data_IF_706076134114
#
_entry.id   IF_706076134114
#
_cell.length_a   1.000
_cell.length_b   1.000
_cell.length_c   1.000
_cell.angle_alpha   90.00
_cell.angle_beta   90.00
_cell.angle_gamma   90.00
#
_symmetry.space_group_name_H-M   'P 1'
#
loop_
_entity.id
_entity.type
_entity.pdbx_description
1 polymer ?
#
# COMPACT_ATOMS: atom_id res chain seq x y z
N UNK A 1 17.84 -20.22 28.44
CA UNK A 1 16.35 -20.16 27.20
C UNK A 1 16.69 -21.33 26.91
N UNK A 2 15.78 -22.45 27.41
CA UNK A 2 16.22 -23.94 26.29
C UNK A 2 15.24 -23.90 24.89
N UNK A 3 16.68 -23.99 23.91
CA UNK A 3 16.11 -24.77 22.66
C UNK A 3 15.62 -25.28 22.50
N UNK A 4 14.27 -25.37 21.92
CA UNK A 4 13.37 -27.04 21.76
C UNK A 4 13.92 -26.96 20.24
N UNK A 5 14.24 -28.58 20.14
CA UNK A 5 14.67 -29.28 19.07
C UNK A 5 13.83 -29.29 17.78
N UNK A 6 14.20 -29.39 16.41
CA UNK A 6 13.76 -29.03 15.48
C UNK A 6 12.66 -29.46 15.23
N UNK A 7 12.48 -31.12 15.31
CA UNK A 7 11.44 -32.01 15.72
C UNK A 7 10.09 -31.50 16.23
N UNK A 8 10.57 -31.18 18.10
CA UNK A 8 9.41 -30.42 18.59
C UNK A 8 8.52 -29.29 18.10
N UNK A 9 9.60 -28.23 17.56
CA UNK A 9 8.91 -27.18 16.61
C UNK A 9 8.16 -27.55 15.33
N UNK A 10 8.77 -28.65 14.65
CA UNK A 10 7.86 -28.77 13.48
C UNK A 10 6.36 -29.52 13.68
N UNK A 11 6.49 -30.61 14.70
CA UNK A 11 5.37 -31.00 15.40
C UNK A 11 4.53 -29.91 15.98
N UNK A 12 4.66 -28.81 16.66
CA UNK A 12 4.10 -27.44 17.01
C UNK A 12 3.37 -27.18 16.00
N UNK A 13 4.35 -26.49 15.16
CA UNK A 13 3.82 -26.19 13.69
C UNK A 13 2.56 -27.09 12.48
N UNK A 14 2.45 -28.15 12.99
CA UNK A 14 1.76 -29.08 12.75
C UNK A 14 0.47 -28.91 12.94
N UNK A 15 0.40 -29.40 14.71
CA UNK A 15 -0.94 -28.99 15.50
C UNK A 15 -1.49 -28.18 15.06
N UNK A 16 -0.72 -26.44 15.30
CA UNK A 16 -1.23 -25.73 14.77
C UNK A 16 -1.89 -25.49 13.77
N UNK A 17 -1.32 -25.83 12.52
CA UNK A 17 -2.31 -25.98 11.47
C UNK A 17 -3.31 -26.41 11.02
N UNK A 18 -3.23 -28.12 11.92
CA UNK A 18 -4.28 -28.66 11.81
C UNK A 18 -5.77 -28.26 12.96
N UNK A 19 -5.24 -27.79 14.04
CA UNK A 19 -5.61 -26.76 14.90
C UNK A 19 -6.34 -25.94 13.95
N UNK A 20 -5.61 -25.19 13.44
CA UNK A 20 -6.32 -23.67 12.33
C UNK A 20 -7.24 -24.17 11.55
N UNK A 21 -7.04 -25.50 10.77
CA UNK A 21 -7.52 -25.58 9.57
C UNK A 21 -9.38 -25.92 10.74
N UNK A 22 -9.04 -26.92 11.75
CA UNK A 22 -10.57 -27.49 11.90
C UNK A 22 -11.84 -26.32 12.75
N UNK A 23 -10.37 -25.14 12.88
CA UNK A 23 -11.63 -23.99 13.37
C UNK A 23 -12.02 -22.96 12.24
N UNK A 24 -11.05 -23.30 11.12
CA UNK A 24 -11.54 -22.63 9.83
C UNK A 24 -12.94 -22.90 9.14
N UNK A 25 -13.07 -24.70 9.69
CA UNK A 25 -14.10 -25.16 9.01
C UNK A 25 -15.92 -25.29 9.71
N UNK A 26 -15.21 -24.31 10.79
CA UNK A 26 -16.58 -24.25 11.78
C UNK A 26 -16.96 -22.97 11.62
N UNK A 27 -15.82 -22.19 11.21
CA UNK A 27 -16.72 -20.70 10.88
C UNK A 27 -17.58 -20.58 9.26
N UNK A 28 -18.69 -20.32 9.97
CA UNK A 28 -19.82 -19.37 8.82
C UNK A 28 -19.26 -18.71 7.90
N UNK A 29 -19.54 -18.05 6.80
CA UNK A 29 -19.31 -17.15 5.90
C UNK A 29 -19.26 -15.86 7.03
N UNK A 30 -20.17 -15.42 7.55
CA UNK A 30 -20.59 -13.73 8.21
C UNK A 30 -18.91 -13.95 9.25
N UNK A 31 -18.56 -14.98 10.05
CA UNK A 31 -17.34 -15.15 10.71
C UNK A 31 -16.35 -14.49 10.22
N UNK A 32 -16.03 -15.41 9.07
CA UNK A 32 -14.78 -15.25 8.03
C UNK A 32 -14.74 -13.65 7.80
N UNK A 33 -15.53 -12.91 6.99
CA UNK A 33 -15.52 -12.12 6.64
C UNK A 33 -15.30 -10.97 7.72
N UNK A 34 -16.09 -11.22 9.12
CA UNK A 34 -15.20 -10.21 9.99
C UNK A 34 -13.89 -9.94 10.44
N UNK A 35 -13.21 -11.67 10.53
CA UNK A 35 -11.78 -12.06 10.70
C UNK A 35 -10.88 -11.52 9.95
N UNK A 36 -11.13 -11.34 8.68
CA UNK A 36 -10.57 -10.62 7.48
C UNK A 36 -10.40 -8.52 7.57
N UNK A 37 -11.82 -8.61 8.11
CA UNK A 37 -11.83 -7.25 7.71
C UNK A 37 -11.13 -6.47 9.14
N UNK A 38 -11.22 -7.32 10.21
CA UNK A 38 -10.25 -7.25 11.75
C UNK A 38 -8.69 -7.18 11.10
N UNK A 39 -8.03 -8.24 10.43
CA UNK A 39 -6.96 -8.39 9.47
C UNK A 39 -6.44 -7.42 9.23
N UNK A 40 -7.59 -6.94 8.37
CA UNK A 40 -7.28 -5.53 7.55
C UNK A 40 -7.28 -4.68 8.39
N UNK A 41 -8.37 -4.55 9.39
CA UNK A 41 -7.90 -3.04 10.51
C UNK A 41 -6.37 -3.06 10.99
N UNK A 42 -5.84 -4.25 11.31
CA UNK A 42 -4.79 -4.61 12.19
C UNK A 42 -3.79 -4.56 11.42
N UNK A 43 -3.17 -4.56 10.12
CA UNK A 43 -2.64 -4.50 9.05
C UNK A 43 -2.51 -2.81 8.55
N UNK A 44 -3.85 -2.46 8.09
CA UNK A 44 -4.12 -0.87 7.38
C UNK A 44 -4.57 -0.05 8.56
N UNK A 45 -4.73 -0.32 10.37
CA UNK A 45 -5.18 0.63 10.81
C UNK A 45 -3.96 1.48 11.65
N UNK A 46 -2.59 0.94 11.15
CA UNK A 46 -1.48 1.08 12.05
C UNK A 46 -1.20 2.31 10.95
N UNK A 47 -1.35 2.30 9.53
CA UNK A 47 -0.70 3.31 8.58
C UNK A 47 -2.29 4.50 8.74
N UNK A 48 -2.77 4.63 8.92
CA UNK A 48 -3.74 5.38 9.11
C UNK A 48 -3.04 6.74 10.60
N UNK A 49 -2.49 6.65 11.60
CA UNK A 49 -2.08 7.08 11.99
C UNK A 49 -0.61 8.76 12.60
N UNK A 50 -0.22 8.09 11.08
CA UNK A 50 1.10 9.24 10.72
C UNK A 50 1.04 9.53 9.50
N UNK A 51 -0.52 10.01 8.99
CA UNK A 51 -0.31 10.80 7.60
C UNK A 51 0.19 12.31 7.21
N UNK A 52 1.59 12.25 7.96
CA UNK A 52 2.30 13.63 7.01
C UNK A 52 1.58 13.86 6.00
N UNK A 53 0.45 15.00 6.23
CA UNK A 53 0.14 15.87 5.02
C UNK A 53 1.30 16.55 4.42
N UNK A 54 1.98 16.26 3.85
CA UNK A 54 3.18 17.46 3.45
C UNK A 54 2.02 19.09 2.96
N UNK A 55 2.65 19.82 3.16
CA UNK A 55 1.70 20.83 3.10
C UNK A 55 2.36 21.11 1.51
N UNK A 56 1.29 21.66 0.84
CA UNK A 56 1.76 22.36 -0.36
C UNK A 56 2.45 23.86 -0.28
N UNK A 57 3.55 24.23 -1.24
CA UNK A 57 4.08 25.46 -1.18
C UNK A 57 3.08 26.64 -1.94
N UNK A 58 2.34 25.69 -2.66
CA UNK A 58 1.88 26.33 -3.38
C UNK A 58 0.12 26.51 -3.56
N UNK A 59 -0.53 25.16 -3.02
CA UNK A 59 -2.10 25.41 -2.68
C UNK A 59 -2.55 25.28 -1.56
N UNK A 60 -3.74 26.01 -1.30
CA UNK A 60 -4.59 26.37 -0.04
C UNK A 60 -4.98 25.37 0.48
N UNK A 61 -5.62 24.00 -0.38
CA UNK A 61 -5.73 23.02 -0.03
C UNK A 61 -4.37 21.61 -1.06
N UNK A 62 -4.07 21.06 -0.28
CA UNK A 62 -3.25 19.84 -0.58
C UNK A 62 -4.07 18.45 -0.86
N UNK A 63 -4.24 18.07 -1.69
CA UNK A 63 -4.97 17.43 -2.66
C UNK A 63 -4.04 15.57 -3.49
N UNK A 64 -4.09 14.68 -3.16
CA UNK A 64 -3.39 13.87 -4.29
C UNK A 64 -4.14 13.73 -5.61
N UNK A 65 -5.44 14.05 -6.06
CA UNK A 65 -6.00 14.10 -6.89
C UNK A 65 -5.26 15.22 -7.72
N UNK A 66 -4.50 16.61 -7.07
CA UNK A 66 -4.23 17.26 -8.05
C UNK A 66 -2.79 17.48 -8.42
N UNK A 67 -2.80 18.02 -9.80
CA UNK A 67 -1.70 17.75 -10.25
C UNK A 67 -0.33 18.05 -10.18
N UNK A 68 -0.38 19.76 -9.31
CA UNK A 68 0.46 20.28 -8.94
C UNK A 68 0.89 20.13 -7.47
N UNK A 69 -0.17 19.31 -7.06
CA UNK A 69 0.68 19.26 -5.48
C UNK A 69 1.44 17.39 -5.42
N UNK A 70 0.59 16.84 -6.65
CA UNK A 70 1.73 15.45 -7.30
C UNK A 70 3.14 16.06 -7.83
N UNK A 71 3.12 17.15 -8.55
CA UNK A 71 4.31 17.62 -8.86
C UNK A 71 5.52 17.95 -8.08
N UNK A 72 4.69 18.47 -7.07
CA UNK A 72 5.94 18.90 -5.98
C UNK A 72 5.99 18.09 -4.98
N UNK A 73 5.37 16.74 -4.86
CA UNK A 73 5.40 15.39 -4.23
C UNK A 73 6.77 14.85 -4.96
N UNK A 74 6.78 14.41 -6.47
CA UNK A 74 7.72 14.08 -6.81
C UNK A 74 8.86 14.82 -7.21
N UNK A 75 8.80 15.78 -6.76
CA UNK A 75 10.45 16.83 -6.99
C UNK A 75 10.90 16.77 -5.74
N UNK A 76 10.46 17.09 -4.88
CA UNK A 76 10.62 17.77 -3.27
C UNK A 76 10.07 17.00 -2.31
N UNK A 77 9.03 15.76 -2.42
CA UNK A 77 8.36 14.94 -1.57
C UNK A 77 9.45 14.17 -0.52
N UNK A 78 9.33 14.08 0.17
CA UNK A 78 9.97 12.72 1.22
C UNK A 78 9.66 11.46 0.65
N UNK A 79 10.82 10.03 1.14
CA UNK A 79 10.54 9.03 0.75
C UNK A 79 9.23 8.70 1.37
N UNK A 80 8.56 8.97 2.35
CA UNK A 80 7.08 8.90 3.46
C UNK A 80 6.00 9.20 2.44
N UNK A 81 6.34 10.21 1.51
CA UNK A 81 5.50 11.01 0.56
C UNK A 81 5.29 10.09 -0.59
N UNK A 82 6.33 9.95 -1.33
CA UNK A 82 5.91 8.51 -1.82
C UNK A 82 5.63 7.13 -2.12
N UNK A 83 6.41 6.86 -0.22
CA UNK A 83 5.32 5.71 0.06
C UNK A 83 4.04 5.68 -0.27
N UNK A 84 3.49 7.08 0.44
CA UNK A 84 2.02 7.13 0.22
C UNK A 84 1.45 7.23 -1.10
N UNK A 85 1.97 8.58 -2.14
CA UNK A 85 1.71 8.22 -3.38
C UNK A 85 1.40 6.65 -4.07
N UNK A 86 2.39 5.99 -3.67
CA UNK A 86 2.62 4.51 -4.50
C UNK A 86 1.55 3.53 -3.97
N UNK A 87 1.39 3.90 -2.54
CA UNK A 87 0.24 3.36 -1.63
C UNK A 87 -1.52 3.19 -2.41
N UNK A 88 -1.43 4.63 -2.57
CA UNK A 88 -2.86 5.19 -3.46
C UNK A 88 -2.77 4.88 -4.89
N UNK A 89 -1.65 4.67 -5.50
CA UNK A 89 -1.90 4.41 -6.65
C UNK A 89 -1.93 2.80 -7.02
N UNK A 90 -1.22 2.07 -5.91
CA UNK A 90 -1.29 0.52 -6.51
C UNK A 90 -2.69 0.39 -5.79
N UNK A 91 -3.16 0.95 -4.90
CA UNK A 91 -5.04 0.61 -4.39
C UNK A 91 -5.60 0.65 -4.96
N UNK A 92 -5.84 2.07 -6.43
CA UNK A 92 -6.61 2.27 -7.36
C UNK A 92 -5.41 2.81 -8.78
N UNK A 93 -5.23 2.06 -9.79
CA UNK A 93 -4.37 2.06 -10.52
C UNK A 93 -5.15 3.14 -11.31
N UNK A 94 -6.53 3.27 -12.13
CA UNK A 94 -7.24 4.08 -12.69
C UNK A 94 -8.07 5.32 -11.79
N UNK A 95 -8.01 5.31 -10.24
CA UNK A 95 -8.11 6.54 -9.61
C UNK A 95 -7.64 7.72 -9.84
N UNK A 96 -8.58 9.10 -9.14
CA UNK A 96 -7.93 10.25 -9.37
C UNK A 96 -6.88 10.68 -9.34
N UNK A 97 -6.05 9.99 -8.21
CA UNK A 97 -4.63 10.52 -8.12
C UNK A 97 -3.93 9.41 -9.02
N UNK A 98 -4.06 8.18 -9.42
CA UNK A 98 -3.43 8.00 -10.89
C UNK A 98 -3.54 8.62 -11.65
N UNK A 99 -4.75 8.89 -12.65
CA UNK A 99 -4.97 9.81 -13.41
C UNK A 99 -4.22 11.39 -13.15
N UNK A 100 -4.56 11.85 -12.25
CA UNK A 100 -3.53 13.37 -12.07
C UNK A 100 -1.57 13.17 -11.97
N UNK A 101 -1.44 11.74 -11.69
CA UNK A 101 0.26 11.23 -11.64
C UNK A 101 0.34 11.16 -12.66
N UNK A 102 -0.57 10.82 -13.61
CA UNK A 102 -0.45 10.44 -15.24
C UNK A 102 0.03 11.40 -16.40
N UNK A 103 -1.19 12.69 -16.02
CA UNK A 103 -1.00 13.80 -16.30
C UNK A 103 0.70 14.50 -16.34
N UNK A 104 1.03 14.69 -14.50
CA UNK A 104 2.28 15.14 -14.04
C UNK A 104 3.63 14.70 -15.25
N UNK A 105 3.47 12.85 -15.10
CA UNK A 105 4.43 12.45 -15.70
C UNK A 105 4.55 12.67 -17.60
N UNK A 106 3.28 12.88 -17.63
CA UNK A 106 3.12 13.72 -19.59
C UNK A 106 3.97 15.03 -19.77
N UNK A 107 3.64 15.77 -18.61
CA UNK A 107 3.75 17.50 -18.60
C UNK A 107 5.11 17.98 -18.12
N UNK A 108 6.21 16.98 -17.27
CA UNK A 108 6.94 17.30 -16.85
C UNK A 108 8.31 16.29 -16.57
N UNK A 109 9.02 16.97 -16.53
CA UNK A 109 10.61 16.43 -16.83
C UNK A 109 11.32 16.81 -15.13
N UNK A 110 10.88 15.78 -14.45
CA UNK A 110 12.16 15.22 -13.19
C UNK A 110 12.50 14.22 -13.51
N UNK A 111 14.31 14.52 -13.67
CA UNK A 111 14.90 13.47 -14.10
C UNK A 111 15.08 12.41 -13.33
N UNK A 112 14.92 10.82 -14.21
CA UNK A 112 14.91 9.71 -13.32
C UNK A 112 13.53 9.32 -12.64
N UNK A 113 12.82 10.50 -11.82
CA UNK A 113 11.76 10.36 -11.08
C UNK A 113 10.34 10.27 -12.01
N UNK A 114 10.43 10.56 -13.41
CA UNK A 114 9.74 10.31 -14.06
C UNK A 114 9.42 9.32 -14.66
N UNK A 115 10.58 8.64 -15.22
CA UNK A 115 10.74 7.01 -15.56
C UNK A 115 10.51 6.07 -14.79
N UNK A 116 10.57 6.42 -13.38
CA UNK A 116 10.65 5.63 -12.24
C UNK A 116 8.84 5.35 -12.30
N UNK A 117 8.58 6.74 -12.31
CA UNK A 117 6.87 6.68 -11.63
C UNK A 117 5.78 5.98 -13.04
N UNK A 118 6.43 6.26 -14.11
CA UNK A 118 5.75 5.97 -15.37
C UNK A 118 6.20 4.40 -15.62
N UNK A 119 6.81 3.23 -14.94
CA UNK A 119 6.74 2.20 -14.90
C UNK A 119 6.46 1.36 -13.92
N UNK A 120 6.17 2.34 -12.94
CA UNK A 120 5.45 1.94 -11.51
C UNK A 120 3.56 1.51 -12.04
N UNK A 121 3.60 3.00 -12.74
CA UNK A 121 2.12 3.19 -12.66
C UNK A 121 1.69 2.14 -14.40
N UNK A 122 2.49 1.74 -15.14
CA UNK A 122 1.93 0.88 -16.10
C UNK A 122 2.52 -0.34 -15.33
N UNK A 123 3.04 -1.20 -14.39
CA UNK A 123 3.05 -2.24 -13.64
C UNK A 123 1.66 -2.38 -12.81
N UNK A 124 1.68 -1.01 -12.08
CA UNK A 124 -0.04 -1.16 -11.39
C UNK A 124 -1.28 -1.49 -12.09
N UNK A 125 -1.08 -0.77 -13.86
CA UNK A 125 -1.97 -1.02 -14.41
C UNK A 125 -2.41 -2.54 -15.21
N UNK A 126 -1.37 -3.44 -14.73
CA UNK A 126 -0.86 -4.80 -15.37
C UNK A 126 -0.41 -4.88 -17.07
N UNK A 127 -0.10 -3.29 -17.73
CA UNK A 127 0.38 -2.95 -18.69
C UNK A 127 1.73 -3.77 -19.03
N UNK A 128 2.01 -3.80 -20.35
CA UNK A 128 3.23 -3.98 -20.96
C UNK A 128 3.89 -3.00 -20.98
N UNK A 129 5.57 -3.24 -20.32
CA UNK A 129 6.53 -2.11 -20.75
C UNK A 129 6.55 -1.19 -21.87
#
# INVERSE_FOLDING_TARGET
MAHLSKQVKDRFQQWGKQGGKARAARLSAKHRLAIAAKAAQARWGKSASTLSVHTSTRLSQSGWDDPVYLEEILSEGSLAAWGELYQKVSEHPFGPSAEALEKVLGSTEIYGVVSLWKGLLIRARGLPP
#
